data_IF_801795676086
#
_entry.id   IF_801795676086
#
_cell.length_a   1.000
_cell.length_b   1.000
_cell.length_c   1.000
_cell.angle_alpha   90.00
_cell.angle_beta   90.00
_cell.angle_gamma   90.00
#
_symmetry.space_group_name_H-M   'P 1'
#
loop_
_entity.id
_entity.type
_entity.pdbx_description
1 polymer ?
#
# COMPACT_ATOMS: atom_id res chain seq x y z
N UNK A 1 -4.55 1.94 22.08
CA UNK A 1 -5.57 2.50 21.44
C UNK A 1 -6.14 1.36 20.12
N UNK A 2 -7.23 1.17 19.84
CA UNK A 2 -7.62 0.87 18.23
C UNK A 2 -7.57 1.52 17.23
N UNK A 3 -7.00 1.42 16.29
CA UNK A 3 -7.85 1.90 14.73
C UNK A 3 -9.01 1.43 14.39
N UNK A 4 -9.46 3.05 14.10
CA UNK A 4 -11.12 2.83 13.22
C UNK A 4 -11.23 1.79 12.43
N UNK A 5 -12.79 1.35 12.50
CA UNK A 5 -12.95 0.48 11.11
C UNK A 5 -14.13 1.04 10.66
N UNK A 6 -13.44 1.96 9.50
CA UNK A 6 -14.08 2.60 8.28
C UNK A 6 -14.64 1.95 7.14
N UNK A 7 -14.46 1.35 6.80
CA UNK A 7 -14.85 0.58 5.50
C UNK A 7 -14.10 0.72 4.35
N UNK A 8 -12.63 1.65 4.58
CA UNK A 8 -11.84 1.91 3.77
C UNK A 8 -10.50 1.94 4.44
N UNK A 9 -9.91 0.76 4.91
CA UNK A 9 -9.24 0.54 5.98
C UNK A 9 -7.88 0.20 4.90
N UNK A 10 -6.86 0.97 5.58
CA UNK A 10 -5.33 0.44 4.68
C UNK A 10 -4.85 -1.13 5.21
N UNK A 11 -4.68 -2.21 4.08
CA UNK A 11 -4.13 -3.01 4.18
C UNK A 11 -2.77 -3.28 4.26
N UNK A 12 -2.35 -3.72 5.47
CA UNK A 12 -1.06 -4.29 5.77
C UNK A 12 -0.40 -5.76 5.57
N UNK A 13 0.40 -5.94 4.66
CA UNK A 13 1.24 -7.27 4.35
C UNK A 13 2.86 -7.12 4.26
N UNK A 14 3.25 -8.28 4.17
CA UNK A 14 4.85 -8.29 4.13
C UNK A 14 5.05 -8.68 2.67
N UNK A 15 4.59 -8.66 1.94
CA UNK A 15 3.88 -9.12 0.33
C UNK A 15 2.55 -8.60 -0.42
N UNK A 16 3.30 -8.17 -1.40
CA UNK A 16 2.13 -8.23 -2.68
C UNK A 16 1.83 -9.25 -3.49
N UNK A 17 0.76 -9.80 -3.56
CA UNK A 17 0.42 -11.07 -4.21
C UNK A 17 -0.51 -10.26 -5.47
N UNK A 18 -0.23 -10.99 -6.78
CA UNK A 18 -1.37 -11.04 -7.92
C UNK A 18 -2.70 -11.77 -7.38
N UNK A 19 -3.35 -12.60 -6.68
CA UNK A 19 -4.00 -12.67 -6.50
C UNK A 19 -4.82 -11.74 -5.60
N UNK A 20 -4.03 -10.92 -4.96
CA UNK A 20 -4.77 -9.17 -4.29
C UNK A 20 -5.07 -8.21 -5.29
N UNK A 21 -4.62 -8.41 -6.62
CA UNK A 21 -4.56 -7.41 -7.86
C UNK A 21 -5.77 -7.92 -8.97
N UNK A 22 -6.03 -9.30 -8.84
CA UNK A 22 -6.95 -10.48 -9.33
C UNK A 22 -8.58 -9.10 -9.69
N UNK A 23 -8.66 -8.54 -8.77
CA UNK A 23 -10.03 -7.75 -8.68
C UNK A 23 -10.27 -6.63 -9.50
N UNK A 24 -9.31 -5.97 -10.44
CA UNK A 24 -8.29 -4.49 -10.71
C UNK A 24 -8.62 -4.83 -12.62
N UNK A 25 -8.52 -5.92 -12.89
CA UNK A 25 -8.67 -5.81 -14.73
C UNK A 25 -7.29 -5.00 -14.97
N UNK A 26 -7.59 -4.04 -15.92
CA UNK A 26 -6.46 -3.11 -16.13
C UNK A 26 -6.33 -1.94 -14.92
N UNK A 27 -5.11 -1.82 -14.95
CA UNK A 27 -4.85 -0.61 -13.95
C UNK A 27 -3.71 -0.45 -13.84
N UNK A 28 -3.30 0.66 -13.06
CA UNK A 28 -2.14 1.27 -12.98
C UNK A 28 -1.80 1.05 -11.36
N UNK A 29 -0.68 0.84 -10.88
CA UNK A 29 -0.17 0.48 -9.70
C UNK A 29 1.10 1.21 -9.49
N UNK A 30 0.79 2.27 -8.54
CA UNK A 30 1.83 3.21 -7.83
C UNK A 30 2.54 3.16 -6.33
N UNK A 31 3.87 2.73 -6.27
CA UNK A 31 4.02 2.44 -4.89
C UNK A 31 5.37 3.76 -4.99
N UNK A 32 5.27 4.09 -3.43
CA UNK A 32 6.26 5.18 -2.84
C UNK A 32 6.46 4.64 -1.05
N UNK A 33 7.85 4.97 -1.23
CA UNK A 33 8.14 4.64 0.39
C UNK A 33 7.78 5.44 1.13
N UNK A 34 7.20 5.39 2.69
CA UNK A 34 6.88 6.14 3.46
C UNK A 34 7.58 5.80 5.02
N UNK A 35 7.19 7.16 5.22
CA UNK A 35 7.87 7.20 6.91
C UNK A 35 6.75 6.13 7.90
N UNK A 36 6.97 6.23 9.22
CA UNK A 36 6.43 5.07 10.10
C UNK A 36 5.14 6.50 10.41
N UNK A 37 5.65 7.58 11.08
CA UNK A 37 4.70 8.87 11.11
C UNK A 37 3.97 8.86 9.80
N UNK A 38 3.83 8.67 8.74
CA UNK A 38 3.42 8.81 8.06
C UNK A 38 2.11 7.72 8.28
N UNK A 39 2.42 6.30 8.44
CA UNK A 39 1.37 5.70 8.29
C UNK A 39 0.77 5.42 9.59
N UNK A 40 1.23 5.92 11.04
CA UNK A 40 0.33 6.40 11.80
C UNK A 40 -0.53 7.10 11.74
N UNK A 41 -0.77 8.01 10.81
CA UNK A 41 -1.74 9.00 10.35
C UNK A 41 -2.35 8.56 9.17
N UNK A 42 -1.85 7.74 8.67
CA UNK A 42 -2.87 6.91 7.56
C UNK A 42 -3.68 5.93 8.27
N UNK A 43 -3.54 5.30 9.33
CA UNK A 43 -4.42 4.57 9.99
C UNK A 43 -4.96 4.66 10.55
N UNK A 44 -4.66 6.34 11.73
CA UNK A 44 -5.69 6.83 12.45
C UNK A 44 -7.10 7.40 11.44
N UNK A 45 -6.65 8.23 10.22
CA UNK A 45 -7.60 8.44 9.16
C UNK A 45 -8.71 7.22 8.92
N UNK A 46 -8.34 6.35 8.21
CA UNK A 46 -9.04 5.12 7.27
C UNK A 46 -8.96 3.60 8.54
N UNK A 47 -8.19 3.41 9.54
CA UNK A 47 -8.04 2.07 9.98
C UNK A 47 -7.05 1.42 9.17
N UNK A 48 -6.88 0.56 10.09
CA UNK A 48 -5.88 -0.84 9.47
C UNK A 48 -6.24 -1.93 9.43
N UNK A 49 -6.26 -2.79 8.73
CA UNK A 49 -6.32 -4.61 9.00
C UNK A 49 -5.38 -5.36 8.35
N UNK A 50 -4.57 -6.05 9.39
CA UNK A 50 -3.23 -6.66 8.89
C UNK A 50 -3.86 -7.98 8.21
N UNK A 51 -3.12 -8.39 7.36
CA UNK A 51 -3.41 -9.44 6.05
C UNK A 51 -2.27 -10.18 6.39
N UNK A 52 -1.60 -10.91 7.72
CA UNK A 52 -0.72 -11.79 7.11
C UNK A 52 -0.66 -13.23 7.49
N UNK A 53 0.30 -14.31 7.47
CA UNK A 53 0.40 -15.73 7.00
C UNK A 53 0.60 -15.95 8.71
N UNK A 54 0.06 -16.77 9.75
CA UNK A 54 0.72 -17.38 11.01
C UNK A 54 1.87 -17.39 11.33
N UNK A 55 2.47 -18.12 10.06
CA UNK A 55 4.20 -18.13 10.34
C UNK A 55 4.74 -16.29 10.11
N UNK A 56 4.19 -15.60 9.71
CA UNK A 56 4.81 -14.48 9.85
C UNK A 56 4.29 -13.63 10.74
N UNK A 57 3.21 -14.29 11.85
CA UNK A 57 2.88 -13.43 13.11
C UNK A 57 4.09 -12.58 13.83
N UNK A 58 5.06 -13.31 14.20
CA UNK A 58 6.02 -13.35 14.88
C UNK A 58 7.00 -11.82 14.45
N UNK A 59 7.10 -11.87 13.21
CA UNK A 59 7.78 -10.87 12.45
C UNK A 59 7.41 -9.72 12.65
N UNK A 60 6.03 -9.42 12.45
CA UNK A 60 4.64 -8.48 12.64
C UNK A 60 4.82 -7.95 13.80
N UNK A 61 4.52 -8.61 15.18
CA UNK A 61 5.02 -8.65 16.37
C UNK A 61 6.19 -7.77 16.94
N UNK A 62 7.05 -8.03 15.95
CA UNK A 62 8.36 -7.19 16.43
C UNK A 62 8.55 -5.85 15.61
N UNK A 63 7.96 -5.81 14.08
CA UNK A 63 7.77 -4.44 13.53
C UNK A 63 6.71 -4.24 14.05
N UNK A 64 5.63 -4.37 14.68
CA UNK A 64 4.64 -3.74 15.38
C UNK A 64 4.64 -2.64 16.90
N UNK A 65 6.29 -3.89 17.26
CA UNK A 65 6.68 -3.14 18.62
C UNK A 65 7.70 -2.22 18.36
N UNK A 66 8.59 -2.36 17.52
CA UNK A 66 9.69 -1.86 17.05
C UNK A 66 9.36 0.06 16.22
N UNK A 67 8.70 -0.36 15.68
CA UNK A 67 7.91 0.79 15.37
C UNK A 67 6.77 1.72 15.87
N UNK A 68 6.29 0.65 17.23
CA UNK A 68 4.90 1.60 17.66
C UNK A 68 3.89 1.76 17.12
N UNK A 69 3.52 0.83 15.98
CA UNK A 69 2.61 1.16 14.97
C UNK A 69 1.29 0.79 15.58
N UNK A 70 0.64 -0.09 16.71
CA UNK A 70 -0.56 -0.46 17.28
C UNK A 70 -1.20 -1.08 16.63
N UNK A 71 -0.25 -1.98 15.66
CA UNK A 71 -1.44 -3.33 14.59
C UNK A 71 -2.19 -4.34 15.86
N UNK A 72 -3.49 -4.42 14.84
CA UNK A 72 -4.26 -5.49 15.51
C UNK A 72 -3.62 -6.63 14.88
N UNK A 73 -2.81 -7.90 15.31
CA UNK A 73 -2.62 -9.02 14.67
C UNK A 73 -3.53 -10.04 15.02
N UNK A 74 -4.03 -10.72 13.66
CA UNK A 74 -4.95 -11.26 13.36
C UNK A 74 -4.72 -12.36 13.87
N UNK A 75 -5.39 -14.17 13.90
CA UNK A 75 -5.17 -15.50 14.18
C UNK A 75 -5.19 -15.77 13.10
N UNK A 76 -5.78 -15.46 12.21
CA UNK A 76 -6.35 -16.64 11.22
C UNK A 76 -6.12 -15.33 10.09
N UNK A 77 -5.49 -15.86 8.21
CA UNK A 77 -5.23 -14.41 6.89
C UNK A 77 -6.17 -14.55 6.68
N UNK A 78 -6.28 -12.77 6.67
CA UNK A 78 -7.61 -11.95 6.59
C UNK A 78 -6.53 -11.82 4.85
N UNK A 79 -7.93 -12.42 3.59
CA UNK A 79 -7.69 -12.73 2.64
C UNK A 79 -8.07 -11.19 2.14
N UNK A 80 -7.94 -10.52 0.83
CA UNK A 80 -8.42 -9.17 0.18
C UNK A 80 -7.94 -8.81 -0.88
N UNK A 81 -8.98 -8.78 -1.44
CA UNK A 81 -8.51 -8.31 -3.04
C UNK A 81 -8.85 -6.75 -3.12
N UNK A 82 -7.47 -5.67 -3.67
CA UNK A 82 -7.59 -4.25 -3.94
C UNK A 82 -8.63 -4.13 -5.06
N UNK A 83 -9.44 -3.03 -4.74
CA UNK A 83 -9.99 -2.40 -5.47
C UNK A 83 -10.57 -1.07 -5.55
N UNK A 84 -11.00 -0.19 -6.25
CA UNK A 84 -11.51 1.28 -6.15
C UNK A 84 -11.42 1.66 -4.57
N UNK A 85 -12.51 0.78 -3.92
CA UNK A 85 -13.10 1.38 -2.94
C UNK A 85 -11.94 0.83 -1.85
N UNK A 86 -11.01 0.06 -2.37
CA UNK A 86 -10.04 -0.59 -1.31
C UNK A 86 -8.72 -0.64 -1.86
N UNK A 87 -8.22 0.48 -2.35
CA UNK A 87 -6.92 0.64 -3.26
C UNK A 87 -5.73 0.95 -2.26
N UNK A 88 -5.93 0.91 -0.75
CA UNK A 88 -4.60 1.71 0.10
C UNK A 88 -4.34 0.23 0.34
N UNK A 89 -2.75 -0.87 -0.16
CA UNK A 89 -1.76 -1.35 0.64
C UNK A 89 -0.61 -0.53 1.46
N UNK A 90 0.25 -1.32 2.02
CA UNK A 90 0.96 -1.25 3.28
C UNK A 90 1.89 -2.39 2.41
N UNK A 91 2.94 -2.50 2.34
CA UNK A 91 4.07 -3.36 1.88
C UNK A 91 4.97 -3.04 3.24
N UNK A 92 5.14 -4.16 4.29
CA UNK A 92 6.49 -3.75 4.87
C UNK A 92 7.63 -4.72 4.22
N UNK A 93 8.77 -4.14 3.75
CA UNK A 93 9.98 -4.81 2.93
C UNK A 93 10.89 -4.81 4.27
N UNK A 94 11.48 -5.78 4.00
CA UNK A 94 12.38 -6.60 4.97
C UNK A 94 13.38 -7.42 4.02
N UNK A 95 14.64 -6.72 4.83
CA UNK A 95 15.97 -6.78 4.28
C UNK A 95 17.02 -7.17 5.60
N UNK A 96 18.08 -8.12 5.10
CA UNK A 96 19.02 -8.76 6.04
C UNK A 96 18.59 -9.82 6.39
N UNK A 97 17.00 -10.14 6.56
CA UNK A 97 16.60 -11.98 6.93
C UNK A 97 16.74 -12.83 5.95
N UNK A 98 17.25 -13.72 6.63
CA UNK A 98 17.31 -15.64 5.78
C UNK A 98 15.92 -15.54 5.20
N UNK A 99 16.09 -16.32 3.85
CA UNK A 99 15.08 -17.16 3.09
C UNK A 99 14.84 -18.30 3.06
N UNK A 100 14.10 -19.06 2.94
CA UNK A 100 14.43 -20.59 1.86
C UNK A 100 12.95 -20.10 0.83
N UNK A 101 13.89 -20.90 -0.15
CA UNK A 101 12.87 -20.40 -1.99
C UNK A 101 12.11 -19.35 -1.77
N UNK A 102 12.37 -18.44 -1.45
CA UNK A 102 12.35 -17.13 -1.60
C UNK A 102 11.13 -16.43 -0.27
N UNK A 103 10.39 -17.12 0.07
CA UNK A 103 9.95 -16.99 1.80
C UNK A 103 10.96 -16.99 3.02
N UNK A 104 10.25 -15.59 4.01
CA UNK A 104 10.57 -15.55 4.88
C UNK A 104 10.77 -16.71 5.90
N UNK A 105 11.45 -17.06 6.36
CA UNK A 105 11.53 -18.10 7.76
C UNK A 105 10.91 -17.99 8.50
N UNK A 106 10.13 -18.70 9.24
CA UNK A 106 9.00 -18.39 10.41
C UNK A 106 9.50 -17.96 11.50
N UNK A 107 10.95 -18.08 12.63
CA UNK A 107 11.84 -17.69 13.08
C UNK A 107 12.89 -17.04 12.85
N UNK A 108 13.44 -16.13 13.62
CA UNK A 108 14.55 -15.65 13.56
C UNK A 108 15.13 -15.30 14.71
N UNK A 109 16.68 -15.48 15.07
CA UNK A 109 16.97 -14.59 16.48
C UNK A 109 17.27 -13.25 16.67
N UNK A 110 17.30 -13.17 17.70
CA UNK A 110 17.18 -11.61 18.17
C UNK A 110 18.50 -10.44 17.45
N UNK A 111 19.73 -11.50 17.36
CA UNK A 111 20.90 -10.67 16.05
C UNK A 111 19.97 -10.44 14.85
N UNK A 112 19.80 -11.96 14.67
CA UNK A 112 19.41 -11.22 12.71
C UNK A 112 18.22 -10.52 12.63
N UNK A 113 17.11 -10.08 13.77
CA UNK A 113 16.33 -8.89 13.82
C UNK A 113 17.10 -7.85 13.86
N UNK A 114 18.15 -7.54 14.94
CA UNK A 114 18.46 -6.51 14.98
C UNK A 114 19.35 -5.65 13.95
N UNK A 115 20.09 -7.07 13.07
CA UNK A 115 20.55 -6.79 11.92
C UNK A 115 19.54 -6.31 10.77
N UNK A 116 18.24 -6.42 10.78
CA UNK A 116 17.62 -6.53 9.38
C UNK A 116 16.72 -4.94 9.36
N UNK A 117 16.94 -5.06 8.07
CA UNK A 117 16.17 -3.27 7.48
C UNK A 117 15.14 -3.84 7.04
N UNK A 118 13.97 -2.16 7.94
CA UNK A 118 12.50 -2.29 7.81
C UNK A 118 11.93 -1.32 6.89
N UNK A 119 11.62 -1.67 5.64
CA UNK A 119 10.58 0.03 5.10
C UNK A 119 9.43 -0.72 4.49
N UNK A 120 8.71 0.65 4.32
CA UNK A 120 7.46 0.32 4.62
C UNK A 120 6.85 1.14 3.06
N UNK A 121 6.75 0.05 2.30
CA UNK A 121 5.99 0.76 0.64
C UNK A 121 4.48 0.98 0.60
N UNK A 122 4.15 2.26 0.56
CA UNK A 122 2.71 2.14 0.55
C UNK A 122 2.30 1.69 -1.75
N UNK A 123 1.66 1.41 -1.27
CA UNK A 123 0.86 0.71 -2.70
C UNK A 123 -0.45 1.69 -2.78
N UNK A 124 -0.29 2.21 -4.29
CA UNK A 124 -2.18 2.92 -4.58
C UNK A 124 -2.05 2.09 -6.05
N UNK A 125 -3.75 1.87 -5.94
CA UNK A 125 -3.90 1.19 -7.33
C UNK A 125 -4.97 1.73 -7.89
N UNK A 126 -5.21 1.73 -9.28
CA UNK A 126 -6.09 2.64 -9.93
C UNK A 126 -6.93 1.79 -11.36
N UNK A 127 -7.96 1.42 -11.12
CA UNK A 127 -8.71 0.87 -12.16
C UNK A 127 -8.74 1.38 -13.51
N UNK A 128 -7.75 2.32 -13.39
CA UNK A 128 -7.69 2.68 -14.82
C UNK A 128 -6.16 2.66 -15.96
N UNK A 129 -6.09 2.29 -16.58
CA UNK A 129 -4.33 2.13 -17.54
C UNK A 129 -3.76 3.28 -17.65
N UNK A 130 -2.29 3.62 -16.97
CA UNK A 130 -1.49 4.59 -17.22
C UNK A 130 -1.57 5.14 -18.95
N UNK A 131 -1.91 4.34 -20.16
CA UNK A 131 -1.88 5.01 -21.48
C UNK A 131 -3.45 5.49 -21.78
N UNK A 132 -4.43 4.84 -20.67
CA UNK A 132 -5.50 5.72 -21.13
C UNK A 132 -5.24 7.19 -20.38
N UNK A 133 -5.05 7.32 -19.09
CA UNK A 133 -4.59 8.32 -18.38
C UNK A 133 -3.35 9.67 -19.16
N UNK A 134 -2.56 9.02 -19.70
CA UNK A 134 -2.04 9.87 -20.69
C UNK A 134 -2.67 10.39 -22.01
N UNK A 135 -3.45 9.64 -22.87
CA UNK A 135 -4.40 9.62 -23.97
C UNK A 135 -5.36 10.81 -23.59
N UNK A 136 -5.85 10.50 -22.39
CA UNK A 136 -7.09 11.74 -21.85
C UNK A 136 -6.40 13.06 -21.58
N UNK A 137 -4.92 13.11 -20.80
CA UNK A 137 -4.55 14.12 -20.18
C UNK A 137 -3.98 15.05 -21.46
N UNK A 138 -3.72 14.50 -22.47
CA UNK A 138 -3.03 15.15 -23.83
C UNK A 138 -4.28 15.77 -24.51
N UNK A 139 -5.47 14.85 -24.11
CA UNK A 139 -7.16 15.65 -25.12
C UNK A 139 -7.37 16.66 -24.37
N UNK A 140 -7.20 16.80 -23.02
CA UNK A 140 -7.80 17.78 -21.87
C UNK A 140 -6.67 18.97 -22.16
N UNK A 141 -5.68 18.61 -22.26
CA UNK A 141 -5.17 19.99 -22.58
C UNK A 141 -5.30 20.55 -23.63
N UNK A 142 -5.45 19.84 -24.95
CA UNK A 142 -5.90 20.51 -26.38
C UNK A 142 -6.94 21.27 -26.14
N UNK A 143 -8.34 20.60 -25.51
CA UNK A 143 -9.57 21.41 -25.45
C UNK A 143 -9.23 22.38 -24.40
N UNK A 144 -8.75 22.42 -23.69
CA UNK A 144 -7.80 23.57 -22.73
C UNK A 144 -7.71 24.99 -22.98
N UNK A 145 -6.63 24.72 -24.34
CA UNK A 145 -5.47 25.78 -24.63
C UNK A 145 -6.62 26.15 -25.88
N UNK A 146 -7.23 25.65 -26.67
CA UNK A 146 -8.34 25.88 -27.27
C UNK A 146 -9.23 26.86 -26.58
N UNK A 147 -10.17 26.56 -25.38
CA UNK A 147 -10.71 27.44 -24.75
C UNK A 147 -10.19 28.70 -24.25
N UNK A 148 -9.18 28.77 -23.98
CA UNK A 148 -7.97 29.82 -23.58
C UNK A 148 -7.44 30.53 -24.42
N UNK A 149 -7.48 30.12 -26.13
CA UNK A 149 -6.99 31.18 -27.31
C UNK A 149 -8.52 31.81 -27.67
N UNK A 150 -9.95 31.02 -27.07
CA UNK A 150 -11.04 31.50 -27.60
C UNK A 150 -11.35 33.11 -26.81
N UNK A 151 -11.26 32.33 -25.41
CA UNK A 151 -11.29 33.99 -24.54
C UNK A 151 -10.35 35.08 -24.46
N UNK A 152 -9.26 34.32 -24.96
CA UNK A 152 -8.33 35.50 -25.27
C UNK A 152 -8.54 36.42 -26.55
N UNK A 153 -9.38 35.86 -27.76
CA UNK A 153 -9.87 36.50 -28.40
C UNK A 153 -11.35 37.30 -28.41
N UNK A 154 -12.12 36.73 -27.41
CA UNK A 154 -13.21 37.47 -27.39
C UNK A 154 -13.31 38.19 -26.30
N UNK A 155 -12.05 39.04 -25.48
CA UNK A 155 -11.48 40.18 -24.34
C UNK A 155 -11.54 40.90 -25.47
N UNK A 156 -10.82 40.97 -26.63
CA UNK A 156 -10.07 41.78 -27.12
C UNK A 156 -11.14 42.22 -28.34
#
# INVERSE_FOLDING_TARGET
MSYPKTGQEVYVSLNLSNTMLTGIGKGTITREEVSVDYLKRLFAEHGVIVSAKPEQHRLLEIVNATFDLGLELPEDLKLFQLSEQHRRLVVINVQGLRRKGGSLLPEYSEEEFGEATFTFVKYYVQSRHYDELVEENKKLKFELDQEVEWRNRTDN
#
